data_IF_164228868214
#
_entry.id   IF_164228868214
#
_cell.length_a   1.000
_cell.length_b   1.000
_cell.length_c   1.000
_cell.angle_alpha   90.00
_cell.angle_beta   90.00
_cell.angle_gamma   90.00
#
_symmetry.space_group_name_H-M   'P 1'
#
loop_
_entity.id
_entity.type
_entity.pdbx_description
1 polymer ?
#
# COMPACT_ATOMS: atom_id res chain seq x y z
N UNK A 1 7.61 -30.28 -35.52
CA UNK A 1 6.48 -30.68 -34.65
C UNK A 1 7.43 -30.43 -33.27
N UNK A 2 6.47 -29.72 -32.31
CA UNK A 2 6.74 -28.94 -31.31
C UNK A 2 5.78 -29.78 -30.21
N UNK A 3 6.93 -29.84 -29.04
CA UNK A 3 6.38 -30.79 -27.98
C UNK A 3 5.95 -30.14 -26.93
N UNK A 4 3.94 -31.04 -27.07
CA UNK A 4 3.24 -30.00 -26.31
C UNK A 4 3.27 -30.33 -25.10
N UNK A 5 4.21 -31.13 -24.45
CA UNK A 5 4.25 -31.48 -23.37
C UNK A 5 5.15 -30.21 -22.36
N UNK A 6 5.63 -29.42 -23.37
CA UNK A 6 6.32 -27.88 -22.48
C UNK A 6 4.92 -26.49 -22.23
N UNK A 7 4.14 -27.08 -23.43
CA UNK A 7 3.25 -25.88 -23.37
C UNK A 7 2.21 -26.05 -22.35
N UNK A 8 1.89 -27.12 -21.40
CA UNK A 8 1.04 -27.19 -20.54
C UNK A 8 1.49 -27.07 -19.02
N UNK A 9 3.00 -26.75 -19.06
CA UNK A 9 3.31 -25.99 -17.23
C UNK A 9 3.72 -24.85 -17.56
N UNK A 10 3.73 -23.99 -18.54
CA UNK A 10 3.88 -22.44 -18.77
C UNK A 10 2.17 -21.69 -18.11
N UNK A 11 1.00 -22.56 -18.67
CA UNK A 11 -0.43 -22.06 -18.54
C UNK A 11 -0.81 -21.86 -16.92
N UNK A 12 -0.02 -22.81 -15.83
CA UNK A 12 -0.60 -23.20 -14.87
C UNK A 12 -0.16 -22.09 -13.92
N UNK A 13 1.05 -21.09 -14.49
CA UNK A 13 1.65 -19.75 -13.94
C UNK A 13 0.95 -18.97 -14.24
N UNK A 14 0.34 -18.93 -15.30
CA UNK A 14 -0.52 -17.39 -15.76
C UNK A 14 -1.68 -17.16 -14.79
N UNK A 15 -2.57 -18.44 -14.28
CA UNK A 15 -4.15 -18.49 -13.39
C UNK A 15 -4.10 -18.48 -12.18
N UNK A 16 -2.86 -18.63 -11.63
CA UNK A 16 -2.99 -18.24 -10.28
C UNK A 16 -2.83 -16.85 -10.20
N UNK A 17 -2.42 -15.80 -10.71
CA UNK A 17 -2.51 -14.64 -10.40
C UNK A 17 -3.68 -13.69 -10.97
N UNK A 18 -4.67 -14.37 -11.31
CA UNK A 18 -5.62 -13.33 -11.67
C UNK A 18 -6.84 -13.70 -10.26
N UNK A 19 -5.98 -14.87 -9.68
CA UNK A 19 -7.07 -15.13 -8.42
C UNK A 19 -6.66 -14.66 -7.34
N UNK A 20 -5.62 -13.38 -7.11
CA UNK A 20 -5.09 -12.72 -5.89
C UNK A 20 -5.55 -11.86 -6.59
N UNK A 21 -6.39 -11.21 -7.44
CA UNK A 21 -6.47 -9.74 -7.72
C UNK A 21 -8.00 -9.37 -7.64
N UNK A 22 -8.76 -10.37 -7.22
CA UNK A 22 -10.44 -9.72 -6.92
C UNK A 22 -10.70 -9.93 -5.29
N UNK A 23 -10.30 -8.37 -4.81
CA UNK A 23 -10.49 -7.89 -3.40
C UNK A 23 -12.10 -8.34 -3.40
N UNK A 24 -12.35 -8.93 -2.11
CA UNK A 24 -13.41 -9.57 -2.18
C UNK A 24 -14.69 -8.17 -1.39
N UNK A 25 -15.57 -7.60 -1.64
CA UNK A 25 -16.58 -6.41 -1.54
C UNK A 25 -17.53 -7.23 -0.68
N UNK A 26 -17.37 -7.22 0.94
CA UNK A 26 -18.51 -7.30 1.44
C UNK A 26 -19.51 -6.05 2.02
N UNK A 27 -20.57 -6.65 1.43
CA UNK A 27 -21.70 -5.30 1.74
C UNK A 27 -21.88 -5.89 3.31
N UNK A 28 -21.85 -5.04 4.16
CA UNK A 28 -21.96 -5.05 5.35
C UNK A 28 -23.83 -4.43 5.28
N UNK A 29 -24.39 -5.16 6.59
CA UNK A 29 -25.91 -4.62 6.76
C UNK A 29 -25.64 -3.09 7.75
N UNK A 30 -25.95 -1.79 7.25
CA UNK A 30 -25.60 -0.62 8.12
C UNK A 30 -26.89 -0.48 8.95
N UNK A 31 -27.22 -1.38 10.39
CA UNK A 31 -28.03 -0.95 11.17
C UNK A 31 -28.04 0.19 11.97
N UNK A 32 -28.09 1.37 11.57
CA UNK A 32 -27.69 2.58 12.69
C UNK A 32 -29.22 2.72 13.60
N UNK A 33 -29.67 2.11 14.69
CA UNK A 33 -30.74 2.02 15.23
C UNK A 33 -30.69 3.95 15.92
N UNK A 34 -31.03 4.50 15.14
CA UNK A 34 -31.31 6.19 15.70
C UNK A 34 -32.57 5.93 17.00
N UNK A 35 -32.12 5.82 17.77
CA UNK A 35 -32.38 6.12 19.34
C UNK A 35 -32.06 7.43 20.06
N UNK A 36 -32.38 8.02 19.62
CA UNK A 36 -32.39 9.49 20.45
C UNK A 36 -33.03 9.69 21.54
N UNK A 37 -32.10 9.97 22.41
CA UNK A 37 -32.22 10.33 23.91
C UNK A 37 -31.45 11.57 24.32
N UNK A 38 -32.27 12.73 24.53
CA UNK A 38 -31.61 13.64 24.70
C UNK A 38 -31.26 13.95 26.71
N UNK A 39 -29.98 14.59 26.55
CA UNK A 39 -29.53 15.48 27.43
C UNK A 39 -27.75 14.83 28.52
N UNK A 40 -27.10 16.18 28.07
CA UNK A 40 -25.97 16.51 28.85
C UNK A 40 -25.20 17.37 27.98
N UNK A 41 -24.69 18.59 28.64
CA UNK A 41 -23.37 19.14 27.42
C UNK A 41 -22.78 18.18 27.13
N UNK A 42 -22.44 17.90 26.06
CA UNK A 42 -21.58 17.11 25.23
C UNK A 42 -19.93 17.62 25.55
N UNK A 43 -19.17 17.29 26.22
CA UNK A 43 -17.67 17.14 26.37
C UNK A 43 -17.24 16.89 25.09
N UNK A 44 -17.31 18.19 24.10
CA UNK A 44 -16.62 18.02 22.58
C UNK A 44 -15.08 17.55 22.59
N UNK A 45 -15.16 16.23 22.32
CA UNK A 45 -13.72 15.40 22.10
C UNK A 45 -12.92 16.07 21.40
N UNK A 46 -11.36 16.28 21.39
CA UNK A 46 -10.73 16.88 20.91
C UNK A 46 -10.29 15.69 19.93
N UNK A 47 -10.04 16.30 18.56
CA UNK A 47 -9.95 15.29 17.33
C UNK A 47 -8.97 14.40 17.55
N UNK A 48 -7.95 14.52 18.53
CA UNK A 48 -6.41 13.18 19.06
C UNK A 48 -7.82 12.35 19.77
N UNK A 49 -8.40 12.63 20.66
CA UNK A 49 -9.38 11.61 21.62
C UNK A 49 -10.30 10.84 20.84
N UNK A 50 -10.89 11.42 19.44
CA UNK A 50 -11.65 10.70 18.61
C UNK A 50 -10.96 9.40 17.85
N UNK A 51 -9.56 10.19 17.44
CA UNK A 51 -8.44 9.57 16.66
C UNK A 51 -7.97 7.97 18.01
N UNK A 52 -8.17 8.31 18.97
CA UNK A 52 -7.88 7.12 20.36
C UNK A 52 -8.81 6.59 20.06
N UNK A 53 -10.13 6.69 20.41
CA UNK A 53 -11.55 6.08 20.77
C UNK A 53 -11.75 5.08 19.46
N UNK A 54 -11.16 5.20 18.30
CA UNK A 54 -11.40 4.28 17.39
C UNK A 54 -10.36 3.91 16.85
N UNK A 55 -8.92 3.99 17.24
CA UNK A 55 -8.05 3.05 17.36
C UNK A 55 -8.39 1.97 18.28
N UNK A 56 -8.59 2.89 19.40
CA UNK A 56 -9.13 1.14 20.84
C UNK A 56 -9.75 0.28 20.24
N UNK A 57 -10.88 1.03 19.30
CA UNK A 57 -11.90 -0.24 18.79
C UNK A 57 -11.45 -0.91 18.00
N UNK A 58 -10.69 -0.38 17.03
CA UNK A 58 -9.70 -1.15 16.16
C UNK A 58 -9.31 -2.41 16.77
N UNK A 59 -7.97 -2.02 17.28
CA UNK A 59 -7.58 -3.45 18.43
C UNK A 59 -8.48 -4.21 18.89
N UNK A 60 -9.68 -3.97 19.14
CA UNK A 60 -10.35 -5.02 19.65
C UNK A 60 -11.33 -5.70 18.90
N UNK A 61 -10.79 -5.33 17.92
CA UNK A 61 -12.03 -5.78 16.45
C UNK A 61 -11.72 -7.03 16.64
N UNK A 62 -13.13 -8.20 16.27
CA UNK A 62 -12.78 -9.72 16.14
C UNK A 62 -12.03 -9.76 14.40
N UNK A 63 -12.04 -9.08 13.71
CA UNK A 63 -12.04 -9.13 12.43
C UNK A 63 -10.16 -9.08 12.44
N UNK A 64 -9.75 -8.17 12.99
CA UNK A 64 -8.14 -7.78 13.24
C UNK A 64 -7.43 -9.01 14.23
N UNK A 65 -7.90 -9.75 15.05
CA UNK A 65 -7.80 -10.83 15.64
C UNK A 65 -6.57 -11.29 15.91
N UNK A 66 -6.15 -11.83 14.65
CA UNK A 66 -5.31 -12.34 14.20
C UNK A 66 -4.12 -11.67 12.85
N UNK A 67 -4.64 -10.38 12.92
CA UNK A 67 -3.21 -9.43 11.53
C UNK A 67 -2.29 -9.05 13.19
N UNK A 68 -1.17 -8.96 12.55
CA UNK A 68 -0.12 -8.45 12.55
C UNK A 68 -0.14 -6.79 12.03
N UNK A 69 -0.33 -5.51 12.97
CA UNK A 69 -0.88 -4.63 12.07
C UNK A 69 -0.21 -3.25 13.34
N UNK A 70 0.24 -2.07 12.91
CA UNK A 70 0.53 -0.83 13.43
C UNK A 70 -0.05 0.59 12.66
N UNK A 71 -0.31 1.59 13.86
CA UNK A 71 -0.79 2.42 13.00
C UNK A 71 0.37 3.58 13.94
N UNK A 72 0.29 5.05 13.05
CA UNK A 72 1.10 6.19 14.04
C UNK A 72 0.29 7.67 13.03
N UNK A 73 0.08 8.59 13.92
CA UNK A 73 -0.46 9.79 13.55
C UNK A 73 1.21 10.41 13.82
N UNK A 74 1.91 11.11 12.96
CA UNK A 74 3.08 11.80 13.32
C UNK A 74 2.53 13.22 12.75
N UNK A 75 3.23 14.29 13.49
CA UNK A 75 3.25 15.92 13.21
C UNK A 75 4.90 16.25 12.78
N UNK A 76 5.19 15.84 11.95
CA UNK A 76 6.05 16.49 11.23
C UNK A 76 6.66 17.80 11.65
N UNK A 77 6.00 19.05 12.03
CA UNK A 77 6.52 20.22 12.53
C UNK A 77 7.06 19.93 13.74
N UNK A 78 6.25 19.33 14.84
CA UNK A 78 6.74 19.58 16.43
C UNK A 78 7.39 18.25 16.50
N UNK A 79 7.38 17.44 15.71
CA UNK A 79 8.24 16.25 15.33
C UNK A 79 7.80 15.12 16.84
N UNK A 80 6.49 15.25 16.48
CA UNK A 80 5.88 14.29 18.25
C UNK A 80 5.09 13.45 17.43
N UNK A 81 5.00 12.25 18.00
CA UNK A 81 3.90 11.10 17.62
C UNK A 81 2.89 11.61 18.19
N UNK A 82 1.50 11.85 17.91
CA UNK A 82 0.19 12.16 18.44
C UNK A 82 -0.72 11.27 19.04
N UNK A 83 -0.54 9.85 18.16
CA UNK A 83 -1.36 8.82 18.58
C UNK A 83 -0.51 7.71 17.78
N UNK A 84 -0.61 6.44 18.46
CA UNK A 84 -0.03 5.40 17.73
C UNK A 84 -0.15 3.95 18.27
N UNK A 85 0.21 2.90 17.61
CA UNK A 85 -0.09 1.72 18.00
C UNK A 85 1.02 0.49 17.13
N UNK A 86 1.96 -0.32 17.98
CA UNK A 86 2.75 -1.29 17.53
C UNK A 86 3.42 -0.49 16.49
N UNK A 87 4.31 1.16 16.72
CA UNK A 87 4.42 1.49 15.82
C UNK A 87 6.20 1.40 15.38
N UNK A 88 6.76 0.58 16.03
CA UNK A 88 7.82 0.00 16.17
C UNK A 88 7.71 -1.73 15.71
N UNK A 89 6.51 -2.29 15.42
CA UNK A 89 6.67 -3.36 14.73
C UNK A 89 7.16 -3.68 13.00
N UNK A 90 8.04 -4.62 13.13
CA UNK A 90 8.24 -4.91 11.94
C UNK A 90 7.22 -5.81 10.68
N UNK A 91 6.93 -4.59 9.94
CA UNK A 91 5.62 -5.35 9.31
C UNK A 91 6.18 -5.42 7.84
N UNK A 92 5.79 -6.54 6.84
CA UNK A 92 5.96 -6.37 5.80
C UNK A 92 5.10 -5.19 5.07
N UNK A 93 6.19 -4.49 4.63
CA UNK A 93 5.37 -3.02 3.49
C UNK A 93 4.68 -3.18 2.30
N UNK A 94 4.70 -4.58 1.57
CA UNK A 94 4.39 -4.44 0.36
C UNK A 94 4.55 -3.48 -0.33
N UNK A 95 3.75 -2.50 -1.03
CA UNK A 95 4.20 -1.39 -2.24
C UNK A 95 4.75 0.00 -1.44
N UNK A 96 4.13 0.32 0.10
CA UNK A 96 5.03 1.33 0.78
C UNK A 96 6.62 1.62 0.46
N UNK A 97 7.18 0.16 0.25
CA UNK A 97 8.70 -0.06 0.07
C UNK A 97 8.73 0.98 -0.95
N UNK A 98 7.81 1.60 -1.83
CA UNK A 98 8.47 2.20 -2.61
C UNK A 98 8.47 3.90 -2.63
N UNK A 99 8.24 4.36 -0.95
CA UNK A 99 7.98 5.67 -0.92
C UNK A 99 10.21 5.36 -0.66
N UNK A 100 10.70 4.45 -0.27
CA UNK A 100 12.27 4.38 0.07
C UNK A 100 12.78 4.37 -1.29
N UNK A 101 12.13 3.58 -1.87
CA UNK A 101 13.27 3.70 -3.55
C UNK A 101 12.98 4.66 -3.98
N UNK A 102 12.33 5.54 -4.08
CA UNK A 102 11.41 6.78 -4.72
C UNK A 102 12.28 7.93 -4.01
N UNK A 103 12.23 8.10 -2.71
CA UNK A 103 13.05 9.21 -2.42
C UNK A 103 14.80 8.88 -2.48
N UNK A 104 15.15 7.78 -2.38
CA UNK A 104 16.72 7.25 -2.82
C UNK A 104 17.03 7.23 -4.23
N UNK A 105 15.86 7.04 -5.36
CA UNK A 105 16.44 7.63 -6.55
C UNK A 105 15.97 8.72 -6.98
N UNK A 106 15.22 10.07 -6.39
CA UNK A 106 15.05 11.84 -6.23
C UNK A 106 16.38 11.85 -5.86
N UNK A 107 17.24 11.17 -4.66
CA UNK A 107 18.20 11.71 -3.94
C UNK A 107 19.41 11.60 -4.76
N UNK A 108 19.82 10.23 -5.32
CA UNK A 108 20.41 9.89 -6.22
C UNK A 108 20.83 10.75 -7.53
N UNK A 109 19.79 10.48 -8.23
CA UNK A 109 19.17 11.03 -9.48
C UNK A 109 18.96 12.22 -10.32
N UNK A 110 18.04 12.85 -9.21
CA UNK A 110 17.28 14.24 -9.63
C UNK A 110 16.06 14.23 -9.96
N UNK A 111 15.39 15.56 -9.77
CA UNK A 111 13.95 15.55 -10.53
C UNK A 111 14.18 15.68 -11.66
N UNK A 112 15.09 15.54 -12.72
CA UNK A 112 15.48 16.24 -14.04
C UNK A 112 15.75 14.63 -14.59
N UNK A 113 16.16 13.58 -13.84
CA UNK A 113 16.48 12.64 -14.37
C UNK A 113 15.94 12.03 -15.70
N UNK A 114 16.75 11.71 -16.88
CA UNK A 114 16.05 11.21 -18.03
C UNK A 114 16.82 9.83 -18.93
N UNK A 115 15.90 8.62 -18.70
CA UNK A 115 16.46 7.28 -19.08
C UNK A 115 17.09 7.67 -20.76
N UNK A 116 17.94 7.15 -20.69
CA UNK A 116 18.57 7.56 -22.76
C UNK A 116 18.10 6.03 -23.17
N UNK A 117 17.56 6.21 -24.30
CA UNK A 117 17.56 4.54 -25.24
C UNK A 117 18.51 4.88 -26.64
N UNK A 118 19.34 4.24 -26.83
CA UNK A 118 20.38 4.69 -27.86
C UNK A 118 20.35 3.32 -28.67
N UNK A 119 20.45 3.56 -30.06
CA UNK A 119 20.61 2.74 -30.80
C UNK A 119 21.80 2.63 -31.67
N UNK A 120 22.81 1.49 -31.40
CA UNK A 120 23.89 1.38 -32.34
C UNK A 120 24.38 0.68 -32.94
N UNK A 121 25.61 0.40 -33.70
CA UNK A 121 26.37 -0.11 -34.97
C UNK A 121 27.34 -0.39 -34.76
N UNK A 122 28.21 -1.42 -35.02
CA UNK A 122 29.48 -1.92 -35.28
C UNK A 122 29.88 -1.35 -36.84
N UNK A 123 31.52 -1.20 -36.83
CA UNK A 123 31.61 -0.71 -38.43
C UNK A 123 31.59 0.72 -39.15
N UNK A 124 31.42 0.50 -39.98
CA UNK A 124 31.61 1.91 -40.98
C UNK A 124 29.41 1.86 -41.87
N UNK A 125 28.70 2.56 -42.22
CA UNK A 125 27.73 2.26 -42.79
C UNK A 125 28.13 3.43 -44.16
N UNK A 126 28.39 2.51 -45.22
CA UNK A 126 28.16 2.93 -46.83
C UNK A 126 27.21 3.92 -47.21
N UNK A 127 27.65 4.15 -48.35
CA UNK A 127 26.16 4.94 -49.36
C UNK A 127 25.07 4.23 -49.86
N UNK A 128 24.89 3.20 -49.56
CA UNK A 128 24.05 1.99 -49.42
C UNK A 128 23.13 1.52 -48.18
N UNK A 129 23.76 2.47 -47.29
CA UNK A 129 23.18 1.83 -46.05
C UNK A 129 23.51 0.63 -45.60
N UNK A 130 24.52 -0.03 -45.74
CA UNK A 130 24.78 -0.99 -45.26
C UNK A 130 26.39 -1.11 -44.33
#
# INVERSE_FOLDING_TARGET
>A
MINLKKLLTGSALALSAIFYSQGTFTNLPSNYNTASSEAAPEKLLSAKELVDIKLNAMMNDPVLRNANWGFVVYDPKTKKVISSYNEHASLIPASTTKLLTTDTAMSMLGEDFRWITQLEYSGEIDENGV
#
